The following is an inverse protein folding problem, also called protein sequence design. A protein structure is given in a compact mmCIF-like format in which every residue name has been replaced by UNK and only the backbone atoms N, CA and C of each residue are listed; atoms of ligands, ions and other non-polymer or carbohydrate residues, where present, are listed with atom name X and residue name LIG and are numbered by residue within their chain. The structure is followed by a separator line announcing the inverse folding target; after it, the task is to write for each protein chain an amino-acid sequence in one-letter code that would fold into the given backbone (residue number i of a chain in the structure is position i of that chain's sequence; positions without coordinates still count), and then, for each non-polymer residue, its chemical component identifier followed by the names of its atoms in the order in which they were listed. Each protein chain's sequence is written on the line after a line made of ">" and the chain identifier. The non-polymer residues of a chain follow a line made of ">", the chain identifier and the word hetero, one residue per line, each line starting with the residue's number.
data_IF_283461899228
#
_entry.id   IF_283461899228
#
_cell.length_a   1.000
_cell.length_b   1.000
_cell.length_c   1.000
_cell.angle_alpha   90.00
_cell.angle_beta   90.00
_cell.angle_gamma   90.00
#
_symmetry.space_group_name_H-M   'P 1'
#
loop_
_entity.id
_entity.type
_entity.pdbx_description
1 polymer ?
#
# COMPACT_ATOMS: atom_id res chain seq x y z
N UNK A 1 -6.31 11.68 -31.15
CA UNK A 1 -7.25 11.96 -30.13
C UNK A 1 -7.04 11.12 -28.97
N UNK A 2 -6.29 11.15 -27.67
CA UNK A 2 -5.97 10.38 -26.67
C UNK A 2 -7.00 10.17 -25.59
N UNK A 3 -7.82 9.59 -25.46
CA UNK A 3 -8.96 9.39 -24.48
C UNK A 3 -8.10 9.28 -23.38
N UNK A 4 -7.76 10.38 -22.68
CA UNK A 4 -7.46 10.26 -21.09
C UNK A 4 -8.29 9.09 -19.81
N UNK A 5 -7.64 8.59 -19.75
CA UNK A 5 -8.07 7.08 -19.10
C UNK A 5 -8.28 8.06 -17.60
N UNK A 6 -9.95 8.24 -17.21
CA UNK A 6 -10.47 9.04 -15.86
C UNK A 6 -10.56 7.97 -15.00
N UNK A 7 -9.66 7.31 -14.07
CA UNK A 7 -9.68 7.06 -13.19
C UNK A 7 -10.10 7.57 -12.17
N UNK A 8 -11.89 7.02 -11.86
CA UNK A 8 -12.95 7.12 -11.30
C UNK A 8 -12.84 7.27 -9.59
N UNK A 9 -11.68 5.98 -9.38
CA UNK A 9 -11.91 5.05 -7.90
C UNK A 9 -10.39 5.64 -7.24
N UNK A 10 -10.47 6.47 -5.99
CA UNK A 10 -9.75 6.99 -5.16
C UNK A 10 -8.94 6.03 -4.39
N UNK A 11 -8.76 4.62 -4.91
CA UNK A 11 -8.17 3.73 -4.20
C UNK A 11 -8.91 3.16 -2.83
N UNK A 12 -8.01 2.27 -2.16
CA UNK A 12 -8.06 1.57 -0.97
C UNK A 12 -6.68 1.12 -0.51
N UNK A 13 -5.85 1.22 0.71
CA UNK A 13 -4.97 0.42 0.91
C UNK A 13 -5.17 -0.15 2.45
N UNK A 14 -4.19 -1.45 2.10
CA UNK A 14 -4.36 -2.58 3.01
C UNK A 14 -2.84 -3.29 3.36
N UNK A 15 -2.73 -3.35 4.56
CA UNK A 15 -1.31 -3.83 5.23
C UNK A 15 -1.41 -4.44 6.76
N UNK A 16 -0.12 -5.04 6.71
CA UNK A 16 0.23 -6.71 7.56
C UNK A 16 0.78 -6.22 8.75
N UNK A 17 0.96 -7.84 9.75
CA UNK A 17 1.16 -8.18 10.66
C UNK A 17 2.20 -9.36 10.74
N UNK A 18 2.97 -9.99 11.72
CA UNK A 18 2.75 -9.15 13.34
C UNK A 18 4.42 -9.47 13.26
N UNK A 19 4.86 -9.01 14.84
CA UNK A 19 4.54 -9.96 16.08
C UNK A 19 4.76 -8.71 17.03
N UNK A 20 4.05 -9.07 18.45
CA UNK A 20 4.73 -8.46 19.84
C UNK A 20 4.53 -6.78 19.86
N UNK A 21 3.50 -6.34 20.14
CA UNK A 21 2.80 -4.88 20.74
C UNK A 21 3.39 -4.00 18.61
N UNK A 22 1.62 -3.96 18.28
CA UNK A 22 1.49 -2.53 18.83
C UNK A 22 0.09 -3.38 19.57
N UNK A 23 -1.12 -1.90 19.85
CA UNK A 23 -2.74 -2.16 20.02
C UNK A 23 -3.37 -2.46 19.21
N UNK A 24 -4.47 -2.41 19.34
CA UNK A 24 -5.97 -2.47 18.90
C UNK A 24 -6.10 -0.96 18.42
N UNK A 25 -5.77 -0.49 19.36
CA UNK A 25 -6.36 1.18 18.75
C UNK A 25 -5.74 1.63 17.23
N UNK A 26 -4.49 1.41 17.30
CA UNK A 26 -3.79 1.66 16.09
C UNK A 26 -3.52 1.16 15.01
N UNK A 27 -4.26 0.51 14.98
CA UNK A 27 -5.09 -0.17 13.63
C UNK A 27 -6.82 0.70 12.80
N UNK A 28 -7.47 0.91 14.19
CA UNK A 28 -8.61 2.10 13.79
C UNK A 28 -8.10 3.24 12.86
N UNK A 29 -6.96 4.03 14.18
CA UNK A 29 -6.11 5.13 13.79
C UNK A 29 -5.68 5.03 12.17
N UNK A 30 -5.04 3.84 11.78
CA UNK A 30 -4.67 4.05 10.25
C UNK A 30 -6.20 4.12 9.63
N UNK A 31 -6.92 3.27 9.70
CA UNK A 31 -8.32 3.43 8.50
C UNK A 31 -8.84 4.78 9.43
N UNK A 32 -8.80 6.04 9.78
CA UNK A 32 -8.96 6.88 10.32
C UNK A 32 -8.11 8.00 9.42
N UNK A 33 -7.32 7.84 9.10
CA UNK A 33 -5.84 8.61 8.59
C UNK A 33 -6.24 8.81 7.09
N UNK A 34 -6.51 7.02 7.13
CA UNK A 34 -6.77 7.14 5.08
C UNK A 34 -8.00 8.02 4.77
N UNK A 35 -9.17 7.49 4.97
CA UNK A 35 -10.00 7.95 5.19
C UNK A 35 -10.28 9.65 5.44
N UNK A 36 -9.53 10.01 6.22
CA UNK A 36 -9.68 11.58 6.84
C UNK A 36 -8.82 12.29 6.47
N UNK A 37 -7.65 11.90 6.95
CA UNK A 37 -6.13 12.98 6.90
C UNK A 37 -5.97 12.41 5.16
N UNK A 38 -5.51 11.50 4.35
CA UNK A 38 -5.30 11.24 3.53
C UNK A 38 -6.24 11.47 2.10
N UNK A 39 -7.75 11.18 2.81
CA UNK A 39 -8.65 11.51 1.27
C UNK A 39 -8.79 9.99 0.48
N UNK A 40 -8.64 8.84 0.95
CA UNK A 40 -9.26 7.24 0.79
C UNK A 40 -10.24 7.29 0.79
N UNK A 41 -11.25 6.87 -0.60
CA UNK A 41 -13.00 6.45 -0.37
C UNK A 41 -13.18 5.61 0.83
N UNK A 42 -12.37 4.70 0.69
CA UNK A 42 -12.40 3.76 1.58
C UNK A 42 -11.26 3.01 2.51
N UNK A 43 -11.43 2.55 3.24
CA UNK A 43 -10.85 1.85 4.04
C UNK A 43 -10.66 0.86 5.03
N UNK A 44 -10.13 -0.70 5.28
CA UNK A 44 -10.62 -1.80 6.41
C UNK A 44 -9.38 -2.13 6.90
N UNK A 45 -9.50 -2.72 8.08
CA UNK A 45 -8.40 -3.43 9.25
C UNK A 45 -8.37 -4.78 8.77
N UNK A 46 -7.89 -4.99 7.41
CA UNK A 46 -7.87 -6.55 6.92
C UNK A 46 -7.32 -8.10 8.28
N UNK A 47 -6.90 -7.15 9.13
CA UNK A 47 -6.89 -8.32 10.56
C UNK A 47 -8.10 -9.21 10.93
N UNK A 48 -8.97 -8.37 10.93
CA UNK A 48 -9.98 -8.56 11.27
C UNK A 48 -11.05 -9.65 10.44
N UNK A 49 -10.60 -9.25 8.75
CA UNK A 49 -11.64 -9.76 7.56
C UNK A 49 -11.02 -11.21 7.35
N UNK A 50 -12.12 -12.03 7.95
CA UNK A 50 -12.20 -13.66 7.61
C UNK A 50 -11.73 -14.08 6.40
N UNK A 51 -12.00 -13.29 5.38
CA UNK A 51 -12.43 -13.56 3.58
C UNK A 51 -11.81 -12.56 2.88
N UNK A 52 -10.96 -11.86 2.48
CA UNK A 52 -9.95 -10.75 1.98
C UNK A 52 -10.33 -10.86 0.64
N UNK A 53 -11.17 -12.04 -0.15
CA UNK A 53 -12.08 -12.13 -1.41
C UNK A 53 -13.46 -11.64 -1.55
N UNK A 54 -14.17 -12.08 0.18
CA UNK A 54 -15.63 -11.32 0.29
C UNK A 54 -15.34 -9.73 0.52
N UNK A 55 -14.56 -9.34 1.36
CA UNK A 55 -14.16 -7.99 2.05
C UNK A 55 -13.81 -7.17 0.24
N UNK A 56 -12.72 -7.42 0.00
CA UNK A 56 -12.75 -6.77 -0.93
C UNK A 56 -13.85 -6.56 -2.12
N UNK A 57 -14.61 -7.53 -2.71
CA UNK A 57 -16.04 -7.51 -3.15
C UNK A 57 -16.91 -6.26 -2.30
N UNK A 58 -16.99 -6.36 -1.30
CA UNK A 58 -17.83 -5.19 -0.86
C UNK A 58 -17.55 -4.45 -0.74
N UNK A 59 -16.21 -3.64 -0.47
CA UNK A 59 -15.52 -2.49 -1.36
C UNK A 59 -15.32 -2.21 -2.49
N UNK A 60 -15.26 -2.92 -3.47
CA UNK A 60 -15.12 -2.99 -5.17
C UNK A 60 -16.62 -3.25 -5.45
N UNK A 61 -17.55 -2.88 -5.24
CA UNK A 61 -19.04 -3.34 -5.94
C UNK A 61 -18.77 -3.97 -7.59
N UNK A 62 -17.44 -2.95 -8.27
CA UNK A 62 -17.49 -2.50 -9.47
C UNK A 62 -16.02 -3.54 -10.05
N UNK A 63 -15.76 -4.10 -9.13
CA UNK A 63 -13.76 -4.68 -9.31
C UNK A 63 -12.93 -3.80 -9.31
N UNK A 64 -11.80 -4.26 -9.56
CA UNK A 64 -10.53 -3.14 -9.22
C UNK A 64 -9.70 -3.46 -10.66
N UNK A 65 -9.78 -1.58 -11.19
CA UNK A 65 -8.84 -1.48 -12.16
C UNK A 65 -7.38 -1.54 -11.98
N UNK A 66 -7.06 -0.84 -11.05
CA UNK A 66 -5.32 -0.88 -10.87
C UNK A 66 -5.55 -1.67 -9.26
N UNK A 67 -4.40 -2.09 -9.11
CA UNK A 67 -4.10 -2.65 -7.63
C UNK A 67 -2.29 -2.36 -7.50
N UNK A 68 -2.16 -1.35 -6.65
CA UNK A 68 -0.69 -1.09 -6.23
C UNK A 68 0.07 -2.34 -5.27
N UNK A 69 0.37 -3.38 -5.31
CA UNK A 69 1.16 -4.14 -4.60
C UNK A 69 2.10 -3.70 -3.79
N UNK A 70 2.20 -3.62 -2.35
CA UNK A 70 3.48 -3.41 -1.25
C UNK A 70 2.93 -4.52 -0.88
N UNK A 71 2.47 -5.97 -0.91
CA UNK A 71 2.51 -6.84 0.50
C UNK A 71 2.72 -7.98 -0.25
N UNK A 72 2.06 -7.98 -1.37
CA UNK A 72 2.12 -10.14 -1.79
C UNK A 72 1.08 -10.59 -1.26
N UNK A 73 1.45 -12.29 -1.36
CA UNK A 73 0.74 -13.39 -0.41
C UNK A 73 -0.90 -13.47 -1.14
N UNK A 74 -1.73 -13.49 0.06
CA UNK A 74 -3.45 -13.68 0.25
C UNK A 74 -4.20 -12.55 -0.13
N UNK A 75 -3.31 -10.93 0.39
CA UNK A 75 -3.89 -9.62 -0.42
C UNK A 75 -3.46 -9.74 -2.08
N UNK A 76 -2.74 -9.98 -2.20
CA UNK A 76 -2.56 -10.33 -4.10
C UNK A 76 -2.97 -10.81 -4.80
N UNK A 77 -3.62 -12.14 -4.27
CA UNK A 77 -4.13 -13.21 -4.49
C UNK A 77 -5.85 -13.15 -4.60
N UNK A 78 -6.20 -12.27 -3.46
CA UNK A 78 -7.59 -11.80 -3.18
C UNK A 78 -8.16 -10.06 -3.86
N UNK A 79 -7.16 -9.42 -4.25
CA UNK A 79 -7.04 -8.44 -5.38
C UNK A 79 -7.66 -9.15 -6.80
N UNK A 80 -6.71 -9.61 -7.50
CA UNK A 80 -6.50 -10.44 -8.39
C UNK A 80 -7.47 -10.86 -8.76
N UNK A 81 -8.54 -11.85 -8.11
CA UNK A 81 -9.75 -12.34 -8.00
C UNK A 81 -10.87 -11.44 -8.12
N UNK A 82 -10.50 -10.17 -7.79
CA UNK A 82 -11.77 -9.14 -7.65
C UNK A 82 -11.41 -8.15 -8.81
N UNK A 83 -9.93 -8.33 -9.98
CA UNK A 83 -10.09 -7.64 -10.92
C UNK A 83 -10.69 -7.57 -12.06
N UNK A 84 -10.64 -6.28 -12.58
CA UNK A 84 -11.75 -5.98 -13.73
C UNK A 84 -11.00 -6.64 -15.16
N UNK A 85 -11.63 -6.79 -16.44
CA UNK A 85 -10.93 -7.12 -17.34
C UNK A 85 -9.85 -6.06 -17.35
N UNK A 86 -8.79 -6.01 -18.46
CA UNK A 86 -7.52 -5.29 -18.65
C UNK A 86 -7.09 -4.73 -17.44
N UNK A 87 -7.21 -4.96 -16.09
CA UNK A 87 -7.30 -4.62 -14.78
C UNK A 87 -5.66 -4.61 -15.01
N UNK A 88 -5.24 -4.02 -13.99
CA UNK A 88 -3.46 -3.89 -13.72
C UNK A 88 -2.66 -4.08 -12.09
N UNK A 89 -1.56 -4.57 -12.28
CA UNK A 89 -0.92 -4.63 -11.01
C UNK A 89 0.41 -4.50 -11.21
N UNK A 90 0.55 -3.16 -10.12
CA UNK A 90 2.16 -2.64 -10.14
C UNK A 90 2.59 -3.16 -8.91
N UNK A 91 3.36 -4.12 -8.75
CA UNK A 91 4.37 -5.00 -8.15
C UNK A 91 5.24 -4.03 -7.51
N UNK A 92 5.41 -3.02 -6.19
CA UNK A 92 6.52 -2.60 -5.96
C UNK A 92 7.08 -3.43 -4.92
N UNK A 93 6.35 -4.45 -4.35
CA UNK A 93 6.51 -5.18 -3.09
C UNK A 93 6.19 -6.11 -2.55
N UNK A 94 6.73 -7.16 -1.74
CA UNK A 94 6.00 -8.32 -1.36
C UNK A 94 6.44 -8.60 0.30
N UNK A 95 6.51 -7.20 0.81
CA UNK A 95 6.39 -7.34 2.70
C UNK A 95 5.93 -8.81 3.67
N UNK A 96 4.91 -9.35 3.17
CA UNK A 96 4.82 -10.47 3.53
C UNK A 96 5.50 -12.23 3.14
N UNK A 97 6.20 -11.45 2.10
CA UNK A 97 6.83 -12.64 1.08
C UNK A 97 8.42 -12.54 2.36
N UNK A 98 9.11 -11.29 2.91
CA UNK A 98 10.26 -11.02 3.37
C UNK A 98 10.64 -12.10 4.81
N UNK A 99 9.04 -11.80 5.33
CA UNK A 99 9.16 -12.41 6.62
C UNK A 99 8.47 -13.64 6.91
N UNK A 100 8.09 -14.43 6.18
CA UNK A 100 6.66 -15.38 5.89
C UNK A 100 7.71 -16.71 5.97
N UNK A 101 7.88 -17.81 6.52
CA UNK A 101 8.64 -19.53 6.43
C UNK A 101 7.34 -20.26 5.46
N UNK A 102 6.00 -19.73 4.98
CA UNK A 102 4.81 -20.53 4.75
C UNK A 102 4.70 -20.99 2.92
N UNK A 103 3.91 -21.29 2.66
CA UNK A 103 3.35 -21.83 1.32
C UNK A 103 3.19 -20.49 0.20
N UNK A 104 3.58 -20.07 -0.27
CA UNK A 104 3.03 -18.47 -0.84
C UNK A 104 2.00 -18.82 -1.65
N UNK A 105 1.07 -18.10 -0.90
CA UNK A 105 -0.55 -17.42 -1.41
C UNK A 105 -0.22 -16.73 -2.66
N UNK A 106 -0.75 -17.03 -4.25
CA UNK A 106 -0.63 -16.88 -5.35
C UNK A 106 -2.41 -16.61 -6.24
N UNK A 107 -1.71 -15.16 -7.28
CA UNK A 107 -2.89 -15.24 -8.11
C UNK A 107 -3.22 -16.68 -9.09
N UNK A 108 -4.46 -17.30 -9.31
CA UNK A 108 -4.80 -17.85 -10.32
C UNK A 108 -4.65 -17.29 -11.86
N UNK A 109 -3.34 -17.67 -12.07
CA UNK A 109 -3.07 -17.34 -13.74
C UNK A 109 -4.32 -17.66 -14.79
N UNK A 110 -5.18 -18.85 -14.49
CA UNK A 110 -6.63 -18.73 -14.95
C UNK A 110 -7.21 -17.61 -15.43
N UNK A 111 -7.19 -16.84 -14.17
CA UNK A 111 -8.49 -15.62 -13.75
C UNK A 111 -7.35 -14.51 -14.52
N UNK A 112 -5.94 -14.12 -14.50
CA UNK A 112 -5.31 -13.82 -15.38
C UNK A 112 -5.24 -13.66 -16.72
N UNK A 113 -5.29 -14.69 -17.28
CA UNK A 113 -5.46 -15.00 -18.45
C UNK A 113 -6.33 -14.39 -19.08
N UNK A 114 -7.82 -14.74 -18.47
CA UNK A 114 -9.00 -14.56 -18.91
C UNK A 114 -9.81 -13.03 -19.08
N UNK A 115 -9.22 -12.85 -17.49
CA UNK A 115 -9.05 -11.61 -17.59
C UNK A 115 -8.22 -10.67 -17.93
N UNK A 116 -7.08 -10.62 -18.86
CA UNK A 116 -6.16 -10.15 -18.89
C UNK A 116 -5.85 -9.02 -18.16
N UNK A 117 -4.94 -9.67 -17.13
CA UNK A 117 -4.44 -8.50 -15.87
C UNK A 117 -3.45 -8.38 -16.58
N UNK A 118 -2.64 -7.35 -16.71
CA UNK A 118 -1.13 -7.08 -16.57
C UNK A 118 -0.49 -7.23 -14.64
N UNK A 119 0.34 -8.16 -14.61
CA UNK A 119 1.36 -7.95 -13.60
C UNK A 119 2.57 -7.52 -13.82
N UNK A 120 2.95 -6.35 -13.42
CA UNK A 120 4.56 -5.63 -13.75
C UNK A 120 5.20 -5.49 -12.80
N UNK A 121 5.99 -5.87 -12.36
CA UNK A 121 7.31 -5.57 -10.81
C UNK A 121 8.36 -4.48 -11.92
N UNK A 122 8.47 -3.45 -10.21
CA UNK A 122 9.19 -2.15 -11.54
C UNK A 122 10.27 -1.61 -10.36
N UNK A 123 11.05 -1.16 -10.52
CA UNK A 123 11.95 -0.41 -9.23
C UNK A 123 12.36 1.06 -9.50
N UNK A 124 12.30 2.22 -8.73
CA UNK A 124 12.95 3.08 -8.57
C UNK A 124 13.84 3.57 -9.31
N UNK A 125 14.86 2.66 -9.36
CA UNK A 125 16.25 3.37 -10.23
C UNK A 125 15.95 3.69 -11.79
N UNK A 126 14.75 2.80 -12.13
CA UNK A 126 14.67 2.73 -13.59
C UNK A 126 13.76 3.64 -13.85
N UNK A 127 13.34 4.97 -13.34
CA UNK A 127 12.63 6.41 -13.35
C UNK A 127 13.45 7.37 -12.89
N UNK A 128 14.32 7.30 -12.73
CA UNK A 128 15.65 8.54 -12.28
C UNK A 128 15.66 9.65 -13.11
N UNK A 129 15.33 8.98 -14.52
CA UNK A 129 15.07 10.57 -16.15
C UNK A 129 14.22 11.13 -15.81
N UNK A 130 12.93 10.72 -14.62
CA UNK A 130 11.84 11.97 -14.55
C UNK A 130 12.04 12.13 -13.21
N UNK A 131 13.26 12.25 -12.36
CA UNK A 131 13.14 12.37 -10.67
C UNK A 131 13.20 13.88 -10.53
N UNK A 132 13.32 14.66 -11.33
CA UNK A 132 13.91 16.21 -11.63
C UNK A 132 12.06 16.75 -11.72
N UNK A 133 11.27 16.42 -12.35
CA UNK A 133 9.85 16.54 -12.50
C UNK A 133 8.87 15.96 -11.42
N UNK A 134 9.66 15.08 -11.18
CA UNK A 134 8.45 14.46 -9.72
C UNK A 134 8.96 15.45 -8.11
N UNK A 135 9.93 15.47 -8.42
CA UNK A 135 10.35 16.28 -7.22
C UNK A 135 9.44 17.82 -7.45
N UNK A 136 9.78 18.62 -8.22
CA UNK A 136 9.23 19.77 -8.57
C UNK A 136 7.92 19.85 -8.47
N UNK A 137 6.89 18.47 -8.89
CA UNK A 137 5.36 18.14 -8.96
C UNK A 137 5.08 18.31 -7.42
N UNK A 138 5.68 17.15 -6.86
CA UNK A 138 5.93 16.64 -5.41
C UNK A 138 6.01 17.56 -4.48
N UNK A 139 7.20 18.44 -4.60
CA UNK A 139 6.93 19.78 -3.51
C UNK A 139 5.93 20.65 -3.80
N UNK A 140 4.99 20.91 -5.04
CA UNK A 140 4.32 22.27 -4.90
C UNK A 140 2.27 21.79 -5.03
N UNK A 141 2.99 19.94 -4.82
CA UNK A 141 1.39 19.50 -4.24
C UNK A 141 1.74 19.34 -2.52
N UNK A 142 3.02 19.19 -2.21
CA UNK A 142 2.87 19.33 -0.20
C UNK A 142 2.62 20.80 -0.21
N UNK A 143 3.57 21.58 -0.75
CA UNK A 143 3.36 23.21 -0.40
C UNK A 143 2.03 24.11 -0.44
N UNK A 144 1.05 23.41 -1.53
CA UNK A 144 -0.58 23.60 -2.18
C UNK A 144 -1.03 22.62 -0.69
N UNK A 145 -0.51 21.81 -0.14
CA UNK A 145 -1.91 20.88 0.85
C UNK A 145 -2.46 19.67 -0.19
N UNK A 146 -2.32 19.50 -1.12
CA UNK A 146 -2.99 18.37 -2.48
C UNK A 146 -2.50 17.41 -1.88
N UNK A 147 -1.21 17.46 -1.48
CA UNK A 147 -0.22 15.91 -0.89
C UNK A 147 0.17 15.93 0.55
N UNK A 148 0.11 15.35 1.61
CA UNK A 148 -0.29 15.21 2.96
C UNK A 148 0.79 14.22 3.61
N UNK A 149 1.95 14.32 3.85
CA UNK A 149 3.14 13.74 4.43
C UNK A 149 2.40 12.95 6.40
N UNK A 150 2.31 12.01 6.32
CA UNK A 150 2.60 11.42 7.27
C UNK A 150 3.32 10.72 7.89
N UNK A 151 4.43 11.17 8.85
CA UNK A 151 5.53 10.67 9.79
C UNK A 151 5.43 10.03 11.23
N UNK A 152 6.24 9.46 11.05
CA UNK A 152 6.53 8.63 12.70
C UNK A 152 7.93 8.92 12.73
N UNK A 153 8.31 9.62 13.84
CA UNK A 153 9.53 10.31 14.27
C UNK A 153 10.10 9.88 15.23
N UNK A 154 11.13 8.99 15.38
CA UNK A 154 12.00 8.88 16.93
C UNK A 154 13.73 10.02 16.99
N UNK A 155 13.54 9.94 18.13
CA UNK A 155 14.99 10.59 17.97
C UNK A 155 15.72 9.67 18.86
N UNK A 156 17.28 9.94 18.42
CA UNK A 156 18.41 9.52 18.83
C UNK A 156 18.89 7.84 18.24
N UNK A 157 19.79 7.60 17.79
CA UNK A 157 20.93 6.61 17.41
C UNK A 157 20.47 5.68 17.79
N UNK A 158 20.31 5.45 19.23
CA UNK A 158 19.34 4.21 19.80
C UNK A 158 17.91 4.09 19.80
N UNK A 159 17.46 4.66 19.05
CA UNK A 159 16.63 4.14 18.45
C UNK A 159 15.90 3.48 16.59
N UNK A 160 16.85 3.73 16.63
CA UNK A 160 17.69 3.24 15.31
C UNK A 160 16.91 1.53 15.20
N UNK A 161 17.32 0.75 15.86
CA UNK A 161 16.71 -0.74 16.02
C UNK A 161 15.36 -1.02 16.14
N UNK A 162 14.74 -0.39 17.49
CA UNK A 162 13.45 -0.69 17.71
C UNK A 162 12.40 -0.09 16.50
N UNK A 163 12.70 1.43 15.90
CA UNK A 163 11.97 2.16 14.60
C UNK A 163 12.57 0.84 13.55
N UNK A 164 13.60 0.22 13.34
CA UNK A 164 13.45 -0.53 12.50
C UNK A 164 12.50 -1.67 12.21
N UNK A 165 12.59 -2.47 13.41
CA UNK A 165 12.39 -3.34 13.72
C UNK A 165 10.56 -2.97 13.50
N UNK A 166 9.92 -2.68 14.13
CA UNK A 166 8.57 -1.79 13.73
C UNK A 166 8.09 -1.75 12.38
N UNK A 167 8.77 -1.46 11.50
CA UNK A 167 8.41 -1.75 10.10
C UNK A 167 8.02 -2.97 9.93
N UNK A 168 8.49 -4.17 9.85
CA UNK A 168 8.23 -5.29 9.57
C UNK A 168 6.74 -5.87 10.69
N UNK A 169 6.44 -5.26 11.82
CA UNK A 169 5.60 -5.42 12.77
C UNK A 169 4.73 -4.57 12.43
N UNK A 170 4.61 -3.26 11.47
CA UNK A 170 3.24 -2.66 11.43
C UNK A 170 3.19 -1.76 12.81
N UNK A 171 3.79 -1.46 13.51
CA UNK A 171 3.70 -0.43 14.37
C UNK A 171 3.98 1.10 14.03
N UNK A 172 4.46 1.09 12.81
CA UNK A 172 4.36 2.52 12.19
C UNK A 172 3.29 3.23 11.84
N UNK A 173 3.23 4.68 12.05
CA UNK A 173 1.88 5.42 11.65
C UNK A 173 2.80 6.47 10.18
N UNK A 174 2.71 5.80 9.30
CA UNK A 174 3.50 6.56 8.08
C UNK A 174 4.69 6.18 7.83
N UNK A 175 5.70 7.49 7.56
CA UNK A 175 6.85 7.17 7.14
C UNK A 175 8.03 7.04 8.29
N UNK A 176 8.37 6.09 8.75
CA UNK A 176 9.14 6.22 10.21
C UNK A 176 10.21 6.98 9.53
N UNK A 177 10.89 7.53 10.55
CA UNK A 177 11.94 8.79 9.97
C UNK A 177 13.17 8.26 11.24
N UNK A 178 14.38 8.54 11.71
CA UNK A 178 14.82 8.64 13.17
C UNK A 178 16.01 10.07 12.53
N UNK A 179 15.57 11.20 13.73
CA UNK A 179 16.04 12.07 14.13
C UNK A 179 17.41 12.20 14.79
N UNK A 180 18.61 11.94 13.67
CA UNK A 180 19.96 11.89 14.99
C UNK A 180 20.33 13.31 15.34
N UNK A 181 19.56 14.55 15.32
CA UNK A 181 20.77 15.76 15.67
C UNK A 181 19.31 16.50 15.01
N UNK A 182 18.91 17.61 15.50
CA UNK A 182 18.33 18.96 15.43
C UNK A 182 19.55 19.83 15.14
N UNK A 183 19.54 20.99 14.25
CA UNK A 183 20.14 22.19 13.62
C UNK A 183 19.84 22.79 14.39
#
# INVERSE_FOLDING_TARGET
>A
MEEALIITNRSIVIKTHINGFPKETDFELKVELLKGKLGFDDAFNYKEEADLKATLRKHFPHGIDVYFDSVGGEMLEAAVANMNLFGRVAACGAISEYTGSGRKAAPDMVEVIYRRIQIQGFLCPDFLSVHSDFISATCDHLRSEKMVSVEDISTGLESIPSSFAGLFHGSNIGKTIVQIAVE
#
